data_IF_281525011524
#
_entry.id   IF_281525011524
#
_cell.length_a   1.000
_cell.length_b   1.000
_cell.length_c   1.000
_cell.angle_alpha   90.00
_cell.angle_beta   90.00
_cell.angle_gamma   90.00
#
_symmetry.space_group_name_H-M   'P 1'
#
loop_
_entity.id
_entity.type
_entity.pdbx_description
1 polymer ?
#
# COMPACT_ATOMS: atom_id res chain seq x y z
N UNK A 1 57.47 50.61 43.43
CA UNK A 1 56.59 49.88 43.98
C UNK A 1 55.76 49.26 42.39
N UNK A 2 56.09 48.43 41.41
CA UNK A 2 55.23 48.36 40.15
C UNK A 2 54.34 47.97 40.34
N UNK A 3 53.06 47.89 39.94
CA UNK A 3 52.10 47.22 40.11
C UNK A 3 51.93 46.56 38.35
N UNK A 4 52.01 45.50 38.09
CA UNK A 4 52.11 45.20 36.54
C UNK A 4 50.12 44.32 36.42
N UNK A 5 49.47 45.95 35.60
CA UNK A 5 47.94 44.86 35.64
C UNK A 5 48.21 44.17 34.09
N UNK A 6 48.64 43.09 34.61
CA UNK A 6 48.24 41.69 32.75
C UNK A 6 46.75 41.89 32.65
N UNK A 7 46.61 42.75 32.11
CA UNK A 7 45.02 42.55 31.51
C UNK A 7 44.92 41.42 30.37
N UNK A 8 44.40 40.12 30.73
CA UNK A 8 44.06 39.56 30.16
C UNK A 8 42.99 39.81 28.94
N UNK A 9 43.42 39.82 28.05
CA UNK A 9 42.10 40.24 26.95
C UNK A 9 41.53 38.33 26.65
N UNK A 10 39.92 38.36 27.37
CA UNK A 10 39.59 37.31 26.76
C UNK A 10 39.28 37.75 25.61
N UNK A 11 39.35 36.45 24.38
CA UNK A 11 39.06 36.39 23.01
C UNK A 11 37.99 35.83 23.55
N UNK A 12 36.16 36.01 23.12
CA UNK A 12 35.20 35.20 23.04
C UNK A 12 35.00 34.73 21.21
N UNK A 13 35.71 33.57 21.65
CA UNK A 13 35.50 33.22 20.36
C UNK A 13 34.14 32.68 20.20
N UNK A 14 33.28 33.66 18.79
CA UNK A 14 32.46 33.15 18.87
C UNK A 14 31.98 31.88 17.84
N UNK A 15 31.96 31.07 18.38
CA UNK A 15 31.84 29.66 17.23
C UNK A 15 30.19 29.87 16.85
N UNK A 16 30.29 30.47 15.24
CA UNK A 16 29.11 30.47 14.84
C UNK A 16 29.03 28.35 14.51
N UNK A 17 28.00 27.88 15.46
CA UNK A 17 27.10 26.74 15.31
C UNK A 17 26.31 26.87 13.54
N UNK A 18 26.86 27.00 12.68
CA UNK A 18 26.09 26.06 11.55
C UNK A 18 25.05 24.95 11.83
N UNK A 19 23.73 25.42 12.39
CA UNK A 19 23.10 24.24 12.24
C UNK A 19 22.51 24.49 10.50
N UNK A 20 23.45 22.75 10.37
CA UNK A 20 22.92 21.91 9.00
C UNK A 20 21.45 21.72 9.14
N UNK A 21 20.67 22.16 9.05
CA UNK A 21 19.29 21.81 8.89
C UNK A 21 19.15 21.20 7.62
N UNK A 22 19.73 19.69 7.88
CA UNK A 22 19.36 18.48 6.87
C UNK A 22 17.51 18.60 6.56
N UNK A 23 17.18 19.71 5.57
CA UNK A 23 16.09 19.23 4.55
C UNK A 23 15.94 17.40 4.56
N UNK A 24 15.46 16.83 5.00
CA UNK A 24 14.97 15.36 4.58
C UNK A 24 13.63 15.84 3.50
N UNK A 25 13.94 16.11 2.39
CA UNK A 25 12.86 16.20 1.20
C UNK A 25 12.49 14.47 1.25
N UNK A 26 11.35 14.44 1.90
CA UNK A 26 10.70 13.02 1.95
C UNK A 26 10.16 13.19 0.44
N UNK A 27 10.83 12.21 -0.09
CA UNK A 27 10.22 11.44 -1.16
C UNK A 27 8.85 11.11 -1.08
N UNK A 28 7.74 11.68 -1.71
CA UNK A 28 6.36 11.48 -1.62
C UNK A 28 6.43 9.72 -2.02
N UNK A 29 6.21 8.85 -1.07
CA UNK A 29 6.13 7.61 -1.05
C UNK A 29 5.30 6.67 -2.09
N UNK A 30 6.18 6.29 -3.21
CA UNK A 30 5.07 6.05 -3.98
C UNK A 30 4.24 5.05 -3.19
N UNK A 31 2.86 5.37 -3.36
CA UNK A 31 1.50 4.73 -2.75
C UNK A 31 2.08 3.41 -3.25
N UNK A 32 2.02 2.25 -2.79
CA UNK A 32 2.40 1.02 -2.25
C UNK A 32 1.30 0.21 -2.46
N UNK A 33 0.39 -0.09 -3.28
CA UNK A 33 -0.61 -1.28 -3.41
C UNK A 33 -0.45 -1.60 -2.31
N UNK A 34 -1.37 -1.94 -1.28
CA UNK A 34 -1.62 -2.49 -0.01
C UNK A 34 -1.20 -3.93 -0.21
N UNK A 35 -0.80 -4.42 0.65
CA UNK A 35 -0.35 -6.01 0.07
C UNK A 35 -1.84 -7.02 0.37
N UNK A 36 -1.65 -7.95 -0.45
CA UNK A 36 -3.00 -8.57 -0.38
C UNK A 36 -3.86 -8.27 -0.89
N UNK A 37 -4.26 -6.64 -1.23
CA UNK A 37 -5.34 -6.41 -2.03
C UNK A 37 -5.19 -6.06 -3.60
N UNK A 38 -6.54 -6.64 -4.29
CA UNK A 38 -6.98 -6.75 -5.22
C UNK A 38 -7.86 -5.71 -6.12
N UNK A 39 -7.13 -4.47 -6.81
CA UNK A 39 -8.32 -3.35 -7.25
C UNK A 39 -8.83 -3.46 -8.17
N UNK A 40 -10.00 -3.06 -8.74
CA UNK A 40 -10.80 -3.01 -9.46
C UNK A 40 -11.18 -1.71 -10.46
N UNK A 41 -10.24 -1.01 -11.45
CA UNK A 41 -10.47 -0.74 -11.70
C UNK A 41 -10.29 -0.50 -13.67
N UNK A 42 -10.88 0.52 -14.55
CA UNK A 42 -10.85 0.29 -15.78
C UNK A 42 -11.53 -1.27 -16.38
N UNK A 43 -12.32 -1.68 -15.48
CA UNK A 43 -12.51 -3.27 -15.84
C UNK A 43 -12.20 -4.08 -16.06
N UNK A 44 -10.90 -3.81 -15.09
CA UNK A 44 -9.87 -5.00 -14.79
C UNK A 44 -9.83 -5.19 -12.86
N UNK A 45 -9.33 -6.77 -12.97
CA UNK A 45 -8.84 -6.44 -11.58
C UNK A 45 -7.19 -6.50 -11.93
N UNK A 46 -6.92 -5.88 -10.76
CA UNK A 46 -5.35 -5.61 -10.55
C UNK A 46 -4.59 -5.91 -8.99
N UNK A 47 -3.89 -6.65 -9.13
CA UNK A 47 -3.21 -7.55 -10.37
C UNK A 47 -4.04 -8.61 -10.51
N UNK A 48 -3.70 -8.91 -12.23
CA UNK A 48 -4.75 -10.16 -12.74
C UNK A 48 -4.15 -11.44 -12.18
N UNK A 49 -3.23 -11.68 -11.61
CA UNK A 49 -2.62 -12.85 -10.77
C UNK A 49 -1.95 -12.12 -9.67
N UNK A 50 -2.74 -13.04 -8.59
CA UNK A 50 -1.70 -12.82 -7.15
C UNK A 50 -1.44 -14.30 -6.21
N UNK A 51 0.15 -14.20 -5.93
CA UNK A 51 0.13 -15.54 -5.10
C UNK A 51 0.52 -15.10 -3.02
N UNK A 52 -0.55 -15.53 -2.66
CA UNK A 52 -0.62 -15.19 -1.12
C UNK A 52 -0.20 -16.75 -0.40
N UNK A 53 0.02 -16.68 0.87
CA UNK A 53 -0.06 -18.31 1.86
C UNK A 53 -1.08 -18.10 1.99
N UNK A 54 -1.04 -19.58 2.79
CA UNK A 54 -2.63 -19.88 3.17
C UNK A 54 -2.95 -19.33 4.78
N UNK A 55 -3.93 -18.65 4.69
CA UNK A 55 -4.68 -17.79 5.70
C UNK A 55 -4.98 -17.00 5.46
N UNK A 56 -4.09 -16.12 4.51
CA UNK A 56 -4.15 -15.03 4.31
C UNK A 56 -5.63 -14.07 3.58
N UNK A 57 -5.95 -13.44 4.26
CA UNK A 57 -7.06 -12.56 3.83
C UNK A 57 -6.63 -11.59 2.61
N UNK A 58 -7.62 -11.78 1.44
CA UNK A 58 -7.73 -11.19 0.29
C UNK A 58 -8.48 -10.36 -0.21
N UNK A 59 -8.14 -8.63 -0.19
CA UNK A 59 -9.48 -7.66 -0.42
C UNK A 59 -9.15 -6.84 -1.33
N UNK A 60 -10.93 -7.18 -2.19
CA UNK A 60 -11.18 -6.56 -3.36
C UNK A 60 -11.56 -4.93 -3.30
N UNK A 61 -11.09 -3.97 -3.89
CA UNK A 61 -11.68 -2.89 -3.87
C UNK A 61 -12.19 -2.30 -5.29
N UNK A 62 -13.34 -2.08 -5.47
CA UNK A 62 -13.75 -1.61 -6.63
C UNK A 62 -13.49 0.61 -6.77
N UNK A 63 -13.01 0.38 -7.57
CA UNK A 63 -12.52 2.24 -7.85
C UNK A 63 -12.68 2.20 -9.22
N UNK A 64 -13.58 1.51 -10.10
CA UNK A 64 -14.97 2.09 -10.93
C UNK A 64 -16.17 3.13 -10.45
N UNK A 65 -16.81 3.45 -11.53
CA UNK A 65 -17.87 4.26 -11.08
C UNK A 65 -18.95 3.08 -11.32
N UNK A 66 -18.84 1.60 -11.98
CA UNK A 66 -19.43 0.93 -12.33
C UNK A 66 -19.33 -0.20 -11.68
N UNK A 67 -20.67 -1.01 -11.12
CA UNK A 67 -20.62 -1.63 -9.81
C UNK A 67 -19.95 -3.07 -10.50
N UNK A 68 -19.21 -3.92 -9.93
CA UNK A 68 -18.64 -4.93 -10.25
C UNK A 68 -18.96 -6.37 -9.54
N UNK A 69 -18.36 -7.44 -9.11
CA UNK A 69 -18.82 -8.54 -8.48
C UNK A 69 -17.56 -9.10 -8.49
N UNK A 70 -17.07 -10.10 -7.25
CA UNK A 70 -16.37 -11.23 -7.44
C UNK A 70 -16.46 -12.38 -7.00
N UNK A 71 -16.40 -13.10 -8.03
CA UNK A 71 -17.22 -14.77 -8.31
C UNK A 71 -15.72 -15.71 -8.29
N UNK A 72 -16.06 -16.58 -7.67
CA UNK A 72 -15.37 -17.70 -7.60
C UNK A 72 -15.97 -18.91 -8.76
N UNK A 73 -14.85 -19.21 -9.40
CA UNK A 73 -15.74 -20.02 -10.86
C UNK A 73 -16.13 -21.64 -10.19
N UNK A 74 -15.71 -22.24 -9.29
CA UNK A 74 -15.91 -23.58 -8.53
C UNK A 74 -17.21 -23.28 -6.99
N UNK A 75 -17.57 -21.60 -7.12
CA UNK A 75 -18.69 -21.47 -6.33
C UNK A 75 -18.19 -21.29 -4.63
N UNK A 76 -17.05 -21.06 -4.65
CA UNK A 76 -16.11 -21.21 -3.11
C UNK A 76 -16.92 -20.00 -2.25
N UNK A 77 -16.78 -18.78 -3.12
CA UNK A 77 -16.97 -17.48 -2.64
C UNK A 77 -17.90 -16.18 -4.07
N UNK A 78 -18.55 -15.54 -3.79
CA UNK A 78 -19.13 -14.61 -4.48
C UNK A 78 -19.51 -13.34 -3.76
N UNK A 79 -19.15 -12.81 -3.88
CA UNK A 79 -19.52 -11.14 -3.22
C UNK A 79 -21.13 -10.71 -4.12
N UNK A 80 -21.54 -9.46 -3.35
CA UNK A 80 -22.41 -8.83 -4.00
C UNK A 80 -22.10 -7.74 -4.71
N UNK A 81 -22.65 -6.95 -5.00
CA UNK A 81 -22.54 -6.19 -6.45
C UNK A 81 -21.70 -4.95 -5.46
N UNK A 82 -20.26 -4.46 -6.10
CA UNK A 82 -19.69 -3.78 -5.26
C UNK A 82 -19.49 -2.53 -5.83
N UNK A 83 -20.00 -1.53 -5.04
CA UNK A 83 -20.21 0.42 -5.85
C UNK A 83 -18.85 0.75 -5.73
N UNK A 84 -18.58 1.87 -6.11
CA UNK A 84 -17.27 3.11 -5.92
C UNK A 84 -16.80 2.53 -4.56
N UNK A 85 -15.79 2.21 -4.54
CA UNK A 85 -15.16 2.53 -3.11
C UNK A 85 -15.37 1.13 -2.16
N UNK A 86 -16.45 0.42 -2.62
CA UNK A 86 -16.91 -0.78 -1.82
C UNK A 86 -16.07 -2.07 -1.68
N UNK A 87 -15.93 -2.82 -0.80
CA UNK A 87 -14.95 -4.17 -0.91
C UNK A 87 -15.52 -5.30 -0.27
N UNK A 88 -14.85 -5.92 -0.89
CA UNK A 88 -14.83 -7.25 -0.67
C UNK A 88 -13.43 -8.00 0.12
N UNK A 89 -13.92 -9.31 0.68
CA UNK A 89 -12.83 -9.91 1.65
C UNK A 89 -13.31 -11.74 1.44
N UNK A 90 -11.79 -12.06 1.56
CA UNK A 90 -11.82 -13.93 1.31
C UNK A 90 -11.36 -14.22 2.11
N UNK A 91 -10.98 -14.95 2.91
CA UNK A 91 -9.80 -15.71 3.69
C UNK A 91 -9.61 -16.95 3.22
N UNK A 92 -8.05 -17.28 2.44
CA UNK A 92 -7.69 -18.43 1.93
C UNK A 92 -7.52 -19.18 2.51
N UNK A 93 -8.08 -20.43 2.97
CA UNK A 93 -7.45 -20.83 4.24
C UNK A 93 -6.31 -22.47 2.99
N UNK A 94 -7.01 -22.75 2.13
CA UNK A 94 -7.00 -24.20 1.79
C UNK A 94 -6.13 -23.32 0.54
N UNK A 95 -4.47 -24.22 0.37
CA UNK A 95 -3.89 -24.47 -0.75
C UNK A 95 -4.43 -24.90 -1.99
N UNK A 96 -3.94 -23.92 -3.22
CA UNK A 96 -5.04 -24.25 -4.47
C UNK A 96 -5.15 -22.97 -5.56
N UNK A 97 -5.62 -23.05 -6.78
CA UNK A 97 -5.33 -21.55 -7.70
C UNK A 97 -6.84 -21.77 -7.96
N UNK A 98 -7.62 -20.33 -7.43
CA UNK A 98 -8.87 -19.96 -7.36
C UNK A 98 -9.09 -18.88 -8.43
N UNK A 99 -9.82 -19.54 -9.32
CA UNK A 99 -10.27 -18.44 -10.75
C UNK A 99 -11.17 -17.91 -10.44
N UNK A 100 -11.09 -16.50 -10.51
CA UNK A 100 -12.07 -15.10 -10.51
C UNK A 100 -12.65 -14.62 -11.24
N UNK A 101 -14.21 -14.02 -11.65
CA UNK A 101 -14.33 -13.21 -12.76
C UNK A 101 -15.76 -12.53 -12.10
N UNK A 102 -15.84 -11.34 -12.90
CA UNK A 102 -16.85 -10.36 -12.49
C UNK A 102 -18.33 -10.97 -13.19
N UNK A 103 -18.97 -11.06 -12.32
CA UNK A 103 -20.64 -12.01 -12.70
C UNK A 103 -21.13 -11.08 -13.68
N UNK A 104 -21.03 -9.66 -13.59
CA UNK A 104 -22.08 -8.45 -14.38
C UNK A 104 -20.92 -8.54 -15.73
N UNK A 105 -19.25 -8.53 -15.73
CA UNK A 105 -18.63 -8.14 -16.71
C UNK A 105 -18.00 -9.69 -16.93
N UNK A 106 -18.06 -10.47 -17.48
CA UNK A 106 -17.49 -11.94 -17.40
C UNK A 106 -16.20 -12.50 -18.10
N UNK A 107 -15.77 -11.29 -18.62
CA UNK A 107 -15.07 -11.09 -19.19
C UNK A 107 -13.46 -10.62 -18.59
N UNK A 108 -13.63 -10.26 -17.56
CA UNK A 108 -12.73 -9.58 -16.04
C UNK A 108 -12.29 -11.19 -15.46
N UNK A 109 -11.42 -11.27 -15.53
CA UNK A 109 -11.11 -12.34 -14.69
C UNK A 109 -9.48 -12.21 -13.90
N UNK A 110 -9.20 -13.17 -13.17
CA UNK A 110 -7.71 -13.09 -12.08
C UNK A 110 -7.76 -14.83 -12.14
N UNK A 111 -6.41 -14.22 -11.08
CA UNK A 111 -6.09 -16.16 -10.81
C UNK A 111 -5.58 -15.29 -9.35
N UNK A 112 -5.98 -16.54 -8.49
CA UNK A 112 -5.65 -16.15 -6.80
C UNK A 112 -4.80 -17.90 -6.69
N UNK A 113 -3.39 -17.69 -6.48
CA UNK A 113 -3.14 -19.09 -6.01
C UNK A 113 -2.43 -18.95 -4.47
N UNK A 114 -2.75 -19.80 -4.01
CA UNK A 114 -2.53 -20.07 -2.29
C UNK A 114 -1.36 -21.01 -2.20
N UNK A 115 -0.65 -20.62 -1.52
CA UNK A 115 0.62 -21.62 -1.16
C UNK A 115 0.59 -22.14 0.42
#
# INVERSE_FOLDING_TARGET
MLLNYFRRAFVVSCGSAMLLAALAAGLPAAQAQEPNQVVIKNFMFSPMALTVKAGTTVTWKNMDGEPHTVVNDAGIFHSTALDQNDTFQFTFVKPGVYNVFCGIHPYMKATITVQ
#
